data_IF_778133210289
#
_entry.id   IF_778133210289
#
_cell.length_a   1.000
_cell.length_b   1.000
_cell.length_c   1.000
_cell.angle_alpha   90.00
_cell.angle_beta   90.00
_cell.angle_gamma   90.00
#
_symmetry.space_group_name_H-M   'P 1'
#
loop_
_entity.id
_entity.type
_entity.pdbx_description
1 polymer ?
#
# COMPACT_ATOMS: atom_id res chain seq x y z
N UNK A 1 -3.55 21.15 -2.60
CA UNK A 1 -4.50 20.42 -3.63
C UNK A 1 -4.54 19.18 -2.82
N UNK A 2 -5.51 18.89 -2.35
CA UNK A 2 -5.63 17.52 -1.99
C UNK A 2 -5.61 16.27 -3.28
N UNK A 3 -4.21 15.71 -3.27
CA UNK A 3 -3.64 14.71 -3.68
C UNK A 3 -3.86 13.13 -3.30
N UNK A 4 -4.69 12.68 -3.59
CA UNK A 4 -5.01 11.26 -2.94
C UNK A 4 -3.24 9.97 -3.13
N UNK A 5 -2.71 10.40 -2.33
CA UNK A 5 -1.42 9.18 -2.10
C UNK A 5 -1.99 8.06 -1.19
N UNK A 6 -0.84 6.98 -2.11
CA UNK A 6 -1.13 5.80 -1.51
C UNK A 6 0.56 5.05 -0.98
N UNK A 7 1.10 5.29 0.39
CA UNK A 7 2.70 4.50 0.49
C UNK A 7 2.28 3.30 0.56
N UNK A 8 3.01 2.28 0.34
CA UNK A 8 3.22 0.92 0.58
C UNK A 8 4.92 0.63 0.95
N UNK A 9 5.15 0.23 2.00
CA UNK A 9 6.42 0.13 2.59
C UNK A 9 6.37 -1.43 2.58
N UNK A 10 7.83 -2.27 1.87
CA UNK A 10 7.79 -3.58 2.37
C UNK A 10 9.27 -3.72 2.94
N UNK A 11 9.58 -4.22 3.62
CA UNK A 11 10.67 -4.78 4.30
C UNK A 11 11.16 -6.55 4.21
N UNK A 12 11.79 -6.63 3.31
CA UNK A 12 12.55 -8.48 3.36
C UNK A 12 13.84 -8.73 4.02
N UNK A 13 13.23 -9.72 5.41
CA UNK A 13 14.09 -9.81 6.57
C UNK A 13 13.93 -11.31 6.46
N UNK A 14 15.51 -11.92 6.24
CA UNK A 14 15.90 -13.27 6.01
C UNK A 14 15.70 -13.87 7.60
N UNK A 15 16.31 -13.59 8.55
CA UNK A 15 16.12 -14.00 9.74
C UNK A 15 15.15 -13.31 11.28
N UNK A 16 14.07 -14.24 11.29
CA UNK A 16 13.11 -13.68 12.78
C UNK A 16 13.87 -13.51 13.54
N UNK A 17 14.72 -13.70 13.97
CA UNK A 17 15.91 -13.43 15.37
C UNK A 17 17.15 -12.44 15.39
N UNK A 18 17.21 -12.09 14.15
CA UNK A 18 18.22 -11.17 14.26
C UNK A 18 17.26 -10.35 12.88
N UNK A 19 16.71 -9.52 13.33
CA UNK A 19 16.17 -8.40 11.98
C UNK A 19 16.62 -7.51 11.11
N UNK A 20 17.34 -8.30 10.21
CA UNK A 20 18.68 -8.01 9.25
C UNK A 20 17.63 -8.12 7.54
N UNK A 21 17.22 -6.44 7.85
CA UNK A 21 16.61 -6.47 6.36
C UNK A 21 17.65 -6.07 5.58
N UNK A 22 17.15 -7.20 4.66
CA UNK A 22 17.80 -7.70 3.36
C UNK A 22 17.65 -6.69 2.41
N UNK A 23 16.86 -6.33 2.18
CA UNK A 23 16.09 -5.13 0.91
C UNK A 23 14.91 -4.61 1.69
N UNK A 24 14.54 -3.75 1.07
CA UNK A 24 13.72 -2.75 1.32
C UNK A 24 13.10 -1.86 0.35
N UNK A 25 11.70 -1.98 -0.01
CA UNK A 25 10.61 -1.01 -0.97
C UNK A 25 10.36 -0.18 -0.47
N UNK A 26 10.15 1.06 -1.21
CA UNK A 26 8.94 2.14 -0.81
C UNK A 26 8.43 2.53 -2.27
N UNK A 27 7.20 2.11 -2.56
CA UNK A 27 6.23 2.48 -3.62
C UNK A 27 5.23 3.82 -2.88
N UNK A 28 5.31 5.15 -3.51
CA UNK A 28 4.30 6.50 -3.18
C UNK A 28 3.67 6.56 -4.85
N UNK A 29 2.72 6.47 -4.96
CA UNK A 29 1.15 7.05 -5.93
C UNK A 29 0.84 7.86 -5.59
N UNK A 30 0.79 9.00 -6.46
CA UNK A 30 -0.13 9.69 -6.41
C UNK A 30 -1.21 10.24 -7.47
N UNK A 31 -1.91 10.45 -7.31
CA UNK A 31 -3.54 10.87 -8.36
C UNK A 31 -3.44 12.22 -8.35
N UNK A 32 -2.79 12.83 -9.22
CA UNK A 32 -2.64 14.39 -9.08
C UNK A 32 -4.05 14.88 -9.67
N UNK A 33 -4.62 16.35 -9.67
CA UNK A 33 -5.44 16.69 -10.32
C UNK A 33 -5.26 17.14 -11.78
N UNK A 34 -3.99 16.51 -12.17
CA UNK A 34 -3.51 17.14 -13.83
C UNK A 34 -2.29 16.45 -13.84
N UNK A 35 -1.76 16.05 -15.25
CA UNK A 35 -0.23 15.74 -15.13
C UNK A 35 0.57 17.05 -15.04
N UNK A 36 0.18 18.21 -14.89
CA UNK A 36 1.07 19.56 -14.43
C UNK A 36 1.42 19.40 -13.47
N UNK A 37 -0.24 19.02 -12.40
CA UNK A 37 0.69 19.09 -10.82
C UNK A 37 1.30 17.37 -10.71
N UNK A 38 1.20 16.18 -11.14
CA UNK A 38 1.91 15.24 -10.78
C UNK A 38 3.72 15.60 -11.27
N UNK A 39 3.72 16.25 -12.22
CA UNK A 39 5.34 16.75 -12.45
C UNK A 39 5.35 17.99 -11.44
N UNK A 40 4.74 18.69 -11.52
CA UNK A 40 5.09 19.32 -9.93
C UNK A 40 5.32 18.36 -8.48
N UNK A 41 4.66 17.66 -8.35
CA UNK A 41 4.53 16.74 -7.33
C UNK A 41 5.89 16.30 -7.67
N UNK A 42 6.21 15.59 -8.37
CA UNK A 42 8.04 14.77 -8.73
C UNK A 42 8.85 15.68 -8.35
N UNK A 43 9.02 16.85 -8.60
CA UNK A 43 10.06 17.95 -8.68
C UNK A 43 10.02 17.90 -7.01
N UNK A 44 8.81 18.19 -6.32
CA UNK A 44 8.86 18.37 -5.18
C UNK A 44 9.48 17.54 -4.19
N UNK A 45 8.88 16.41 -4.74
CA UNK A 45 9.34 14.94 -4.11
C UNK A 45 10.90 14.89 -4.12
N UNK A 46 11.74 15.26 -5.16
CA UNK A 46 13.18 14.72 -5.64
C UNK A 46 13.99 16.26 -4.94
N UNK A 47 13.13 17.07 -4.29
CA UNK A 47 13.80 18.46 -3.80
C UNK A 47 13.50 17.88 -2.00
N UNK A 48 12.63 16.82 -1.51
CA UNK A 48 12.73 16.36 -0.54
C UNK A 48 14.17 15.66 -0.05
N UNK A 49 14.91 16.12 0.60
CA UNK A 49 16.17 14.54 0.32
C UNK A 49 17.36 15.72 0.10
N UNK A 50 16.95 16.80 -1.05
CA UNK A 50 18.74 17.35 -1.73
C UNK A 50 18.27 18.61 -1.14
N UNK A 51 19.54 19.12 -1.41
CA UNK A 51 20.07 20.51 -0.20
C UNK A 51 20.16 21.76 -1.39
N UNK A 52 19.79 20.96 -2.80
CA UNK A 52 19.72 21.70 -4.13
C UNK A 52 18.82 22.86 -4.16
N UNK A 53 18.96 23.68 -4.88
CA UNK A 53 17.84 24.57 -5.16
C UNK A 53 16.60 24.04 -5.83
N UNK A 54 15.91 24.10 -6.06
CA UNK A 54 14.72 23.71 -7.00
C UNK A 54 14.70 23.66 -8.34
N UNK A 55 15.58 25.09 -8.41
CA UNK A 55 15.83 25.44 -10.10
C UNK A 55 16.74 24.10 -11.02
N UNK A 56 17.95 23.80 -9.92
CA UNK A 56 19.06 22.70 -10.00
C UNK A 56 18.28 21.17 -10.73
N UNK A 57 16.80 21.35 -9.54
CA UNK A 57 16.18 19.69 -9.67
C UNK A 57 15.39 20.09 -11.06
N UNK A 58 14.98 20.85 -11.13
CA UNK A 58 14.25 20.93 -12.98
C UNK A 58 15.24 21.20 -13.67
N UNK A 59 16.21 21.67 -13.89
CA UNK A 59 17.71 21.29 -14.83
C UNK A 59 17.96 19.53 -14.86
N UNK A 60 18.19 18.93 -13.49
CA UNK A 60 18.36 17.49 -13.34
C UNK A 60 17.13 16.55 -13.67
N UNK A 61 16.28 17.27 -13.83
CA UNK A 61 14.61 16.51 -14.49
C UNK A 61 14.90 16.76 -16.02
N UNK A 62 15.11 17.88 -16.03
CA UNK A 62 15.29 18.33 -18.03
C UNK A 62 16.29 17.77 -18.61
N UNK A 63 17.62 16.86 -17.72
CA UNK A 63 18.67 16.93 -18.41
C UNK A 63 18.62 14.58 -18.11
N UNK A 64 17.91 14.59 -16.96
CA UNK A 64 17.58 12.63 -16.87
C UNK A 64 16.29 12.53 -17.47
N UNK A 65 15.50 13.17 -17.83
CA UNK A 65 14.24 12.66 -18.40
C UNK A 65 14.62 12.09 -19.60
N UNK A 66 15.04 10.67 -19.61
CA UNK A 66 14.51 9.72 -21.42
C UNK A 66 13.93 9.15 -21.09
N UNK A 67 12.91 8.82 -22.85
CA UNK A 67 11.96 8.34 -22.96
C UNK A 67 12.57 6.53 -22.78
N UNK A 68 14.31 6.37 -22.74
CA UNK A 68 14.74 5.33 -23.26
C UNK A 68 14.33 4.22 -21.90
N UNK A 69 13.93 4.65 -20.75
CA UNK A 69 13.11 3.42 -19.73
C UNK A 69 12.26 2.64 -20.15
N UNK A 70 11.05 3.00 -21.18
CA UNK A 70 10.00 2.81 -21.72
C UNK A 70 8.83 2.80 -20.52
N UNK A 71 8.65 3.71 -19.22
CA UNK A 71 8.18 4.28 -18.61
C UNK A 71 7.35 5.62 -18.52
N UNK A 72 5.88 5.43 -18.60
CA UNK A 72 5.03 6.64 -18.28
C UNK A 72 5.45 7.54 -19.70
N UNK A 73 5.12 8.92 -19.23
CA UNK A 73 5.24 9.97 -20.47
C UNK A 73 6.03 10.91 -19.90
N UNK A 74 6.62 10.48 -18.74
CA UNK A 74 8.22 11.21 -17.82
C UNK A 74 8.67 10.24 -17.09
N UNK A 75 10.11 10.14 -16.74
CA UNK A 75 10.59 9.15 -16.22
C UNK A 75 11.95 9.20 -16.05
N UNK A 76 12.65 9.31 -14.86
CA UNK A 76 13.74 9.23 -13.89
C UNK A 76 13.88 7.80 -13.18
N UNK A 77 15.60 7.77 -13.37
CA UNK A 77 15.78 6.32 -12.77
C UNK A 77 17.52 6.99 -12.56
N UNK A 78 17.58 6.82 -10.67
CA UNK A 78 19.07 7.16 -10.09
C UNK A 78 18.94 6.15 -9.24
N UNK A 79 20.22 5.57 -9.24
CA UNK A 79 20.75 4.13 -8.51
C UNK A 79 19.40 3.98 -7.19
N UNK A 80 18.57 3.35 -7.07
CA UNK A 80 17.71 2.49 -6.13
C UNK A 80 16.67 3.38 -6.31
N UNK A 81 16.59 4.53 -7.15
CA UNK A 81 15.32 5.20 -6.71
C UNK A 81 14.38 5.55 -8.67
N UNK A 82 13.50 4.98 -8.64
CA UNK A 82 12.28 5.42 -10.00
C UNK A 82 11.08 6.17 -9.56
N UNK A 83 11.45 7.12 -10.30
CA UNK A 83 10.06 8.41 -10.67
C UNK A 83 9.58 7.97 -11.82
N UNK A 84 8.11 8.12 -11.75
CA UNK A 84 7.45 8.70 -13.17
C UNK A 84 6.07 8.82 -13.40
N UNK A 85 5.38 9.50 -14.58
CA UNK A 85 4.44 9.55 -14.32
C UNK A 85 3.53 9.05 -16.08
N UNK A 86 2.26 8.56 -15.15
CA UNK A 86 1.27 7.91 -16.02
C UNK A 86 0.16 8.80 -15.88
N UNK A 87 -0.16 9.90 -17.56
CA UNK A 87 -1.65 10.51 -17.34
C UNK A 87 -1.20 11.52 -16.31
N UNK A 88 -2.25 11.47 -15.04
CA UNK A 88 -1.62 12.59 -14.14
C UNK A 88 -1.20 11.76 -12.59
N UNK A 89 -1.12 11.00 -12.76
CA UNK A 89 -0.36 9.82 -11.60
C UNK A 89 0.70 9.78 -11.67
N UNK A 90 1.69 10.30 -10.40
CA UNK A 90 2.87 10.20 -10.28
C UNK A 90 3.09 9.26 -9.43
N UNK A 91 4.16 8.58 -9.72
CA UNK A 91 4.93 7.03 -9.18
C UNK A 91 6.32 7.50 -8.41
N UNK A 92 6.62 7.15 -7.36
CA UNK A 92 7.88 7.39 -6.55
C UNK A 92 7.97 5.54 -6.38
N UNK A 93 9.53 5.23 -6.64
CA UNK A 93 9.44 4.09 -6.18
C UNK A 93 11.29 3.98 -5.09
N UNK A 94 11.32 3.75 -4.16
CA UNK A 94 12.76 3.78 -3.40
C UNK A 94 13.04 2.42 -3.24
N UNK A 95 13.65 1.95 -3.43
CA UNK A 95 14.57 0.46 -3.37
C UNK A 95 16.00 0.75 -2.40
N UNK A 96 16.34 -0.41 -1.50
CA UNK A 96 17.48 -0.60 -1.09
C UNK A 96 17.78 -1.96 -0.98
N UNK A 97 19.28 -2.28 -0.61
CA UNK A 97 19.66 -4.08 -0.70
C UNK A 97 19.09 -4.76 -1.75
N UNK A 98 18.62 -5.75 -1.44
CA UNK A 98 18.49 -6.56 -3.31
C UNK A 98 17.65 -6.01 -4.01
N UNK A 99 16.18 -5.41 -3.62
CA UNK A 99 15.22 -4.36 -4.26
C UNK A 99 16.06 -3.46 -5.30
N UNK A 100 17.50 -2.68 -5.19
CA UNK A 100 18.30 -2.21 -5.97
C UNK A 100 18.24 -2.24 -7.78
N UNK A 101 18.52 -3.35 -7.42
CA UNK A 101 18.83 -4.48 -8.90
C UNK A 101 17.64 -4.75 -9.97
N UNK A 102 16.14 -4.83 -9.21
CA UNK A 102 15.19 -5.27 -9.59
C UNK A 102 14.14 -3.97 -9.70
N UNK A 103 14.36 -2.76 -8.99
CA UNK A 103 13.66 -1.46 -8.73
C UNK A 103 13.57 -1.16 -10.31
N UNK A 104 13.43 -1.20 -11.87
CA UNK A 104 13.44 -0.66 -12.96
C UNK A 104 12.38 -1.78 -13.26
N UNK A 105 12.11 -2.96 -13.21
CA UNK A 105 11.40 -4.34 -13.50
C UNK A 105 10.29 -3.78 -12.74
N UNK A 106 10.14 -3.91 -10.96
CA UNK A 106 8.83 -3.50 -10.77
C UNK A 106 8.40 -2.14 -10.82
N UNK A 107 8.96 -1.05 -11.58
CA UNK A 107 8.62 -0.19 -11.90
C UNK A 107 7.79 0.05 -13.56
N UNK A 108 8.41 -0.99 -14.34
CA UNK A 108 7.78 -1.52 -15.56
C UNK A 108 6.64 -2.59 -15.03
N UNK A 109 6.22 -3.61 -14.29
CA UNK A 109 5.27 -4.06 -13.72
C UNK A 109 4.28 -3.05 -13.74
N UNK A 110 4.19 -1.79 -12.57
CA UNK A 110 3.58 -0.74 -11.97
C UNK A 110 2.69 -0.34 -13.67
N UNK A 111 3.97 0.07 -14.20
CA UNK A 111 3.68 1.25 -15.36
C UNK A 111 2.40 0.22 -16.68
N UNK A 112 3.14 -1.03 -16.76
CA UNK A 112 2.28 -1.85 -17.03
C UNK A 112 0.45 -2.13 -16.55
N UNK A 113 0.53 -2.73 -15.46
CA UNK A 113 -0.66 -2.40 -15.06
C UNK A 113 -1.36 -1.28 -14.80
N UNK A 114 -0.85 -0.08 -14.83
CA UNK A 114 -1.44 0.71 -15.09
C UNK A 114 -2.22 0.87 -16.35
N UNK A 115 -1.97 0.91 -17.50
CA UNK A 115 -2.18 0.66 -18.86
C UNK A 115 -3.12 -0.33 -19.38
N UNK A 116 -3.25 -1.31 -18.25
CA UNK A 116 -4.52 -2.36 -18.01
C UNK A 116 -5.65 -2.36 -17.11
N UNK A 117 -5.36 -1.14 -16.52
CA UNK A 117 -6.54 -0.89 -15.97
C UNK A 117 -7.75 -0.18 -16.50
N UNK A 118 -8.76 -0.62 -16.57
CA UNK A 118 -10.29 -0.54 -17.27
C UNK A 118 -10.84 1.57 -16.81
N UNK A 119 -11.16 1.90 -17.82
CA UNK A 119 -12.14 3.43 -17.50
C UNK A 119 -13.40 2.78 -16.36
N UNK A 120 -13.25 2.64 -15.28
CA UNK A 120 -14.32 2.21 -14.51
C UNK A 120 -15.34 3.48 -13.90
N UNK A 121 -16.45 3.83 -13.92
CA UNK A 121 -17.39 4.58 -13.05
C UNK A 121 -16.97 4.51 -11.98
N UNK A 122 -17.18 5.87 -10.99
CA UNK A 122 -17.20 5.88 -9.44
C UNK A 122 -17.93 4.46 -9.10
N UNK A 123 -18.89 4.15 -9.76
CA UNK A 123 -20.04 3.15 -9.17
C UNK A 123 -19.07 1.80 -9.40
N UNK A 124 -18.95 1.72 -10.62
CA UNK A 124 -18.13 0.90 -11.40
C UNK A 124 -16.53 0.28 -10.42
N UNK A 125 -16.15 1.23 -9.86
CA UNK A 125 -14.55 1.14 -9.24
C UNK A 125 -15.35 0.64 -7.56
N UNK A 126 -16.06 1.62 -7.13
CA UNK A 126 -16.63 0.83 -5.55
C UNK A 126 -17.37 -0.43 -5.41
N UNK A 127 -18.03 -0.12 -6.82
CA UNK A 127 -18.00 -2.35 -6.62
C UNK A 127 -16.82 -3.19 -6.91
N UNK A 128 -15.87 -2.99 -7.11
CA UNK A 128 -14.57 -3.40 -7.67
C UNK A 128 -13.53 -3.63 -6.11
N UNK A 129 -13.92 -2.80 -5.15
CA UNK A 129 -12.75 -2.27 -3.92
C UNK A 129 -13.03 -3.63 -3.37
N UNK A 130 -12.03 -3.98 -2.69
CA UNK A 130 -12.20 -5.19 -1.95
C UNK A 130 -12.48 -5.12 -0.14
N UNK A 131 -13.64 -5.47 0.01
CA UNK A 131 -13.85 -5.84 1.49
C UNK A 131 -13.78 -6.14 2.58
N UNK A 132 -13.00 -5.89 3.32
CA UNK A 132 -12.95 -6.37 4.55
C UNK A 132 -13.49 -6.97 5.45
N UNK A 133 -14.19 -8.18 6.08
CA UNK A 133 -15.13 -8.73 6.89
C UNK A 133 -14.18 -9.07 8.11
N UNK A 134 -14.50 -8.96 9.13
CA UNK A 134 -14.23 -8.94 10.36
C UNK A 134 -14.97 -9.72 10.93
N UNK A 135 -14.48 -10.90 12.27
CA UNK A 135 -15.64 -11.31 12.87
C UNK A 135 -14.73 -11.57 14.40
N UNK A 136 -15.40 -11.68 15.43
CA UNK A 136 -15.07 -12.13 16.83
C UNK A 136 -14.87 -13.75 16.63
N UNK A 137 -13.60 -14.12 17.00
CA UNK A 137 -13.73 -15.96 16.76
C UNK A 137 -12.97 -16.02 18.21
N UNK A 138 -13.69 -17.65 18.42
CA UNK A 138 -12.86 -18.14 19.52
C UNK A 138 -12.94 -19.44 19.22
N UNK A 139 -11.28 -19.82 19.23
CA UNK A 139 -10.87 -20.96 18.98
C UNK A 139 -11.16 -22.05 20.03
N UNK A 140 -12.20 -23.30 19.42
CA UNK A 140 -11.96 -24.58 20.58
C UNK A 140 -10.76 -24.43 21.58
N UNK A 141 -11.21 -24.35 22.78
CA UNK A 141 -10.44 -25.39 23.83
C UNK A 141 -9.10 -25.17 23.85
N UNK A 142 -7.95 -24.45 23.69
CA UNK A 142 -6.68 -24.67 24.08
C UNK A 142 -6.16 -22.83 24.19
N UNK A 143 -6.56 -21.84 23.60
CA UNK A 143 -5.77 -20.58 24.26
C UNK A 143 -6.96 -19.86 24.64
N UNK A 144 -6.96 -19.34 25.79
CA UNK A 144 -7.61 -18.03 26.63
C UNK A 144 -7.79 -16.78 25.90
N UNK A 145 -7.05 -16.62 24.77
CA UNK A 145 -6.67 -15.32 24.24
C UNK A 145 -7.94 -14.76 22.96
N UNK A 146 -8.49 -14.02 23.34
CA UNK A 146 -9.77 -13.02 22.29
C UNK A 146 -8.93 -13.43 20.81
N UNK A 147 -9.81 -13.14 19.93
CA UNK A 147 -8.35 -12.72 18.30
C UNK A 147 -9.90 -12.47 17.68
N UNK A 148 -9.78 -11.62 16.56
CA UNK A 148 -10.34 -11.44 15.07
C UNK A 148 -10.06 -12.01 14.25
N UNK A 149 -11.08 -12.89 13.34
CA UNK A 149 -10.97 -13.75 11.99
C UNK A 149 -11.05 -12.38 10.92
N UNK A 150 -10.86 -12.69 9.79
CA UNK A 150 -10.64 -11.82 8.48
C UNK A 150 -10.81 -12.61 7.30
N UNK A 151 -11.83 -11.79 6.47
CA UNK A 151 -11.63 -12.60 5.31
C UNK A 151 -11.75 -11.07 4.39
N UNK A 152 -11.74 -11.50 2.76
CA UNK A 152 -11.57 -10.39 1.93
C UNK A 152 -12.05 -11.03 1.18
N UNK A 153 -13.66 -10.35 0.83
CA UNK A 153 -14.41 -10.21 -0.44
C UNK A 153 -13.90 -9.25 -2.04
N UNK A 154 -13.05 -9.76 -3.16
CA UNK A 154 -13.26 -9.34 -3.92
C UNK A 154 -13.80 -10.10 -5.20
N UNK A 155 -13.90 -9.26 -6.67
CA UNK A 155 -14.38 -9.52 -8.16
C UNK A 155 -13.73 -11.19 -8.35
N UNK A 156 -14.78 -11.88 -8.72
CA UNK A 156 -14.20 -13.00 -9.17
C UNK A 156 -13.03 -13.15 -9.67
N UNK A 157 -11.81 -13.25 -10.02
CA UNK A 157 -10.32 -13.72 -10.57
C UNK A 157 -8.84 -12.55 -10.12
N UNK A 158 -9.88 -11.81 -9.13
CA UNK A 158 -9.17 -10.78 -8.51
C UNK A 158 -8.56 -11.06 -7.65
N UNK A 159 -7.30 -11.37 -6.87
CA UNK A 159 -7.03 -11.21 -5.13
C UNK A 159 -6.43 -10.36 -4.62
N UNK A 160 -6.92 -10.49 -3.39
CA UNK A 160 -6.32 -8.94 -2.73
C UNK A 160 -6.00 -10.00 -1.08
N UNK A 161 -5.33 -8.66 -0.50
CA UNK A 161 -4.32 -8.96 0.90
C UNK A 161 -4.41 -7.65 1.76
N UNK A 162 -5.12 -7.80 3.17
CA UNK A 162 -4.11 -6.52 4.00
C UNK A 162 -2.94 -6.42 4.37
N UNK A 163 -2.72 -4.96 3.85
CA UNK A 163 -1.30 -4.61 3.89
C UNK A 163 -0.71 -4.12 4.89
N UNK A 164 -1.71 -3.65 5.56
CA UNK A 164 -1.83 -2.81 7.44
C UNK A 164 -2.76 -3.15 7.94
N UNK A 165 -2.67 -3.65 9.52
CA UNK A 165 -3.79 -3.94 10.38
C UNK A 165 -3.22 -3.15 11.71
N UNK A 166 -3.98 -2.16 12.24
CA UNK A 166 -3.62 -1.33 13.71
C UNK A 166 -4.82 -1.89 14.35
N UNK A 167 -4.73 -2.83 15.58
CA UNK A 167 -5.83 -2.40 16.33
C UNK A 167 -5.38 -1.18 17.93
N UNK A 168 -6.36 -0.36 18.19
CA UNK A 168 -5.99 0.25 19.34
C UNK A 168 -5.14 1.28 19.01
N UNK A 169 -4.65 1.90 17.51
CA UNK A 169 -3.52 2.28 17.33
C UNK A 169 -2.33 1.79 16.63
N UNK A 170 -2.08 0.02 17.02
CA UNK A 170 -0.58 -0.44 17.53
C UNK A 170 -0.73 -1.67 16.22
N UNK A 171 0.12 -1.27 15.73
CA UNK A 171 0.48 -2.18 14.07
C UNK A 171 0.78 -3.72 14.75
N UNK A 172 0.00 -4.43 13.68
CA UNK A 172 -0.13 -5.89 14.47
C UNK A 172 0.11 -7.04 12.48
N UNK A 173 1.17 -7.79 12.71
CA UNK A 173 0.95 -8.80 11.62
C UNK A 173 -0.22 -9.65 11.50
N UNK A 174 -0.96 -9.87 10.89
CA UNK A 174 -2.08 -11.05 10.68
C UNK A 174 -1.59 -12.25 10.50
N UNK A 175 -1.38 -13.28 11.37
CA UNK A 175 -1.66 -14.87 11.04
C UNK A 175 -2.19 -15.54 10.36
N UNK A 176 -1.81 -16.30 9.57
CA UNK A 176 -3.14 -16.94 9.10
C UNK A 176 -4.70 -16.29 9.06
N UNK A 177 -5.00 -15.35 8.61
CA UNK A 177 -6.48 -14.52 8.90
C UNK A 177 -6.62 -14.40 10.23
N UNK A 178 -6.27 -14.72 11.31
CA UNK A 178 -5.85 -14.63 12.54
C UNK A 178 -5.78 -13.06 13.40
N UNK A 179 -5.87 -12.67 13.97
CA UNK A 179 -5.45 -11.23 14.72
C UNK A 179 -5.51 -11.31 16.20
N UNK A 180 -4.73 -11.89 16.99
CA UNK A 180 -4.61 -12.15 18.52
C UNK A 180 -4.34 -10.48 19.28
N UNK A 181 -5.80 -10.89 20.43
CA UNK A 181 -5.70 -9.80 21.18
C UNK A 181 -5.07 -10.26 22.42
N UNK A 182 -4.14 -8.83 22.78
CA UNK A 182 -3.57 -9.44 23.71
C UNK A 182 -3.88 -9.05 25.01
N UNK A 183 -5.03 -8.13 24.82
CA UNK A 183 -5.96 -8.07 26.47
C UNK A 183 -7.10 -8.55 25.96
N UNK A 184 -7.94 -8.75 26.97
CA UNK A 184 -9.29 -8.50 26.71
C UNK A 184 -9.88 -7.79 26.70
N UNK A 185 -10.16 -6.55 26.28
CA UNK A 185 -10.98 -5.76 25.64
C UNK A 185 -12.12 -5.71 25.16
N UNK A 186 -13.54 -4.73 25.69
CA UNK A 186 -14.53 -5.26 25.89
C UNK A 186 -15.09 -4.35 24.08
N UNK A 187 -14.09 -3.42 24.07
CA UNK A 187 -14.46 -3.07 22.50
C UNK A 187 -12.39 -2.70 21.80
N UNK A 188 -12.70 -3.26 20.16
CA UNK A 188 -11.55 -2.67 19.74
C UNK A 188 -11.77 -1.88 19.01
N UNK A 189 -10.84 -0.98 18.23
CA UNK A 189 -10.60 -0.12 17.75
C UNK A 189 -9.70 -1.09 16.07
N UNK A 190 -10.16 -1.26 15.11
CA UNK A 190 -9.31 -1.81 13.87
C UNK A 190 -9.69 -0.45 12.85
N UNK A 191 -7.96 -0.28 12.44
CA UNK A 191 -7.65 0.27 11.02
C UNK A 191 -7.37 -0.98 10.43
N UNK A 192 -7.58 -0.83 8.86
CA UNK A 192 -7.23 -2.13 7.77
C UNK A 192 -7.04 -1.34 6.71
N UNK A 193 -5.73 -1.57 5.88
CA UNK A 193 -6.04 -1.39 4.60
C UNK A 193 -5.91 -2.94 3.74
N UNK A 194 -6.66 -2.74 2.57
CA UNK A 194 -6.86 -3.80 2.39
C UNK A 194 -6.12 -3.40 0.67
N UNK A 195 -5.60 -4.19 -0.18
CA UNK A 195 -4.98 -3.41 -1.65
C UNK A 195 -5.17 -4.81 -2.44
N UNK A 196 -5.88 -4.58 -3.93
CA UNK A 196 -6.02 -5.77 -5.02
C UNK A 196 -4.98 -5.82 -5.74
N UNK A 197 -5.20 -6.61 -6.57
CA UNK A 197 -4.12 -6.98 -7.76
C UNK A 197 -4.43 -5.92 -8.66
N UNK A 198 -5.79 -5.34 -8.57
CA UNK A 198 -6.27 -4.02 -9.74
C UNK A 198 -5.68 -2.58 -8.78
N UNK A 199 -4.97 -3.16 -8.03
CA UNK A 199 -4.58 -1.98 -7.52
C UNK A 199 -5.77 -0.83 -6.57
N UNK A 200 -6.73 -1.52 -6.54
CA UNK A 200 -7.78 -0.70 -6.05
C UNK A 200 -7.38 -0.97 -3.99
N UNK A 201 -7.52 0.22 -3.65
CA UNK A 201 -7.42 0.17 -1.70
C UNK A 201 -8.28 0.89 -1.28
N UNK A 202 -9.05 -0.01 0.03
CA UNK A 202 -9.96 -0.04 0.61
C UNK A 202 -9.48 0.41 2.19
N UNK A 203 -10.15 1.59 2.95
CA UNK A 203 -9.40 1.83 4.43
C UNK A 203 -10.65 1.25 5.04
N UNK A 204 -10.42 0.64 5.96
CA UNK A 204 -11.37 0.35 6.77
C UNK A 204 -10.94 1.24 8.37
N UNK A 205 -12.20 1.67 9.03
CA UNK A 205 -12.27 2.11 10.43
C UNK A 205 -13.17 1.59 11.62
N UNK A 206 -13.08 0.02 11.72
CA UNK A 206 -14.43 -0.17 12.66
C UNK A 206 -14.02 -0.37 13.97
N UNK A 207 -15.27 0.16 14.99
CA UNK A 207 -15.04 -0.29 16.39
C UNK A 207 -16.01 -2.00 16.65
N UNK A 208 -15.40 -2.84 16.92
CA UNK A 208 -16.09 -4.18 17.17
C UNK A 208 -15.86 -4.43 18.78
N UNK A 209 -17.14 -4.74 19.29
CA UNK A 209 -17.46 -5.02 20.56
C UNK A 209 -17.15 -6.63 20.48
N UNK A 210 -16.05 -6.94 21.94
CA UNK A 210 -15.78 -8.06 21.92
C UNK A 210 -16.79 -8.82 23.41
N UNK A 211 -17.66 -9.59 22.73
CA UNK A 211 -18.90 -10.30 24.05
C UNK A 211 -18.48 -11.06 25.31
N UNK A 212 -19.02 -10.38 26.35
CA UNK A 212 -18.06 -11.17 27.40
C UNK A 212 -19.03 -12.31 27.50
N UNK A 213 -18.38 -13.48 27.24
CA UNK A 213 -19.17 -14.84 27.52
C UNK A 213 -19.40 -15.39 25.94
N UNK A 214 -19.65 -17.26 26.27
CA UNK A 214 -19.04 -18.29 24.85
C UNK A 214 -20.29 -17.63 23.33
N UNK A 215 -20.39 -16.19 23.86
CA UNK A 215 -21.41 -16.46 21.75
C UNK A 215 -20.76 -15.62 20.96
N UNK A 216 -20.54 -16.09 20.21
CA UNK A 216 -19.87 -15.90 18.59
C UNK A 216 -20.85 -14.90 17.98
N UNK A 217 -20.63 -13.73 17.89
CA UNK A 217 -21.33 -12.72 17.48
C UNK A 217 -21.09 -12.35 15.65
N UNK A 218 -21.76 -12.40 14.92
CA UNK A 218 -21.05 -11.84 13.89
C UNK A 218 -21.96 -10.53 13.06
N UNK A 219 -20.76 -9.94 13.20
CA UNK A 219 -21.42 -7.85 12.82
C UNK A 219 -21.23 -8.52 11.32
N UNK A 220 -22.45 -7.54 10.45
CA UNK A 220 -22.76 -7.47 8.99
C UNK A 220 -21.95 -6.29 8.84
#
# INVERSE_FOLDING_TARGET
MAADTISVFIDYVVNNKEKLVKGQLSVTIVNAPSAKAAFEYLIIDAAVGSSAMPEMIILYFNDQCTDDYGLGTVAYYNHGTVRFIRDNIAIVIDSHGEFMNEVLDIAKAIDAALLKQPMLTVEQLQARCPKLHLQTGRKAAETAVPFLEYSIEAPAGVQAWVSDIKINDIVRAPQDNIIFLLEKPNRVKVQATVISTELLVSTYEIEIEIPEGNETGIQE
#
